data_IF_618714345852
#
_entry.id   IF_618714345852
#
_cell.length_a   1.000
_cell.length_b   1.000
_cell.length_c   1.000
_cell.angle_alpha   90.00
_cell.angle_beta   90.00
_cell.angle_gamma   90.00
#
_symmetry.space_group_name_H-M   'P 1'
#
loop_
_entity.id
_entity.type
_entity.pdbx_description
1 polymer ?
#
# COMPACT_ATOMS: atom_id res chain seq x y z
N UNK A 1 33.24 -21.88 46.80
CA UNK A 1 33.35 -20.41 47.20
C UNK A 1 32.66 -19.82 46.62
N UNK A 2 31.58 -19.89 46.36
CA UNK A 2 30.39 -18.74 46.92
C UNK A 2 30.34 -18.22 45.83
N UNK A 3 28.84 -17.92 45.90
CA UNK A 3 27.32 -17.79 45.76
C UNK A 3 26.95 -16.23 45.77
N UNK A 4 25.77 -16.11 44.81
CA UNK A 4 24.93 -15.41 45.19
C UNK A 4 24.83 -14.07 44.90
N UNK A 5 23.22 -13.35 44.42
CA UNK A 5 22.74 -13.25 44.61
C UNK A 5 21.48 -12.84 43.38
N UNK A 6 20.56 -13.92 43.29
CA UNK A 6 18.87 -13.28 42.92
C UNK A 6 18.50 -12.69 43.25
N UNK A 7 18.29 -11.31 42.38
CA UNK A 7 17.14 -10.31 42.93
C UNK A 7 15.91 -10.36 42.20
N UNK A 8 14.82 -11.11 42.37
CA UNK A 8 13.49 -11.25 41.92
C UNK A 8 12.93 -9.91 42.23
N UNK A 9 11.92 -9.33 41.61
CA UNK A 9 11.59 -8.13 42.32
C UNK A 9 10.12 -8.22 41.49
N UNK A 10 8.95 -8.64 42.13
CA UNK A 10 7.50 -8.51 42.18
C UNK A 10 6.93 -7.93 41.40
N UNK A 11 5.52 -8.57 40.98
CA UNK A 11 4.74 -8.24 40.11
C UNK A 11 3.97 -7.47 41.09
N UNK A 12 3.08 -6.52 40.38
CA UNK A 12 1.82 -5.57 41.22
C UNK A 12 1.04 -5.71 39.41
N UNK A 13 0.08 -6.35 39.67
CA UNK A 13 -0.92 -6.60 39.06
C UNK A 13 -2.11 -5.00 39.47
N UNK A 14 -2.42 -3.95 38.30
CA UNK A 14 -3.92 -3.79 38.74
C UNK A 14 -4.31 -4.05 36.83
N UNK A 15 -5.46 -4.39 37.43
CA UNK A 15 -6.12 -4.82 36.60
C UNK A 15 -7.44 -3.22 36.42
N UNK A 16 -7.52 -3.46 35.21
CA UNK A 16 -8.72 -2.18 34.09
C UNK A 16 -9.53 -3.34 33.83
N UNK A 17 -10.91 -3.02 34.24
CA UNK A 17 -12.32 -3.58 34.22
C UNK A 17 -12.62 -3.42 32.76
N UNK A 18 -13.58 -4.74 31.93
CA UNK A 18 -14.14 -4.25 30.52
C UNK A 18 -14.73 -3.27 30.61
N UNK A 19 -14.81 -2.47 29.55
CA UNK A 19 -16.52 -1.61 29.46
C UNK A 19 -17.39 -2.14 28.50
N UNK A 20 -18.55 -2.78 28.23
CA UNK A 20 -19.74 -3.02 27.84
C UNK A 20 -19.63 -3.33 26.44
N UNK A 21 -19.64 -4.54 25.90
CA UNK A 21 -20.03 -4.76 24.14
C UNK A 21 -21.32 -4.23 23.81
N UNK A 22 -20.96 -3.66 22.86
CA UNK A 22 -22.58 -3.51 21.75
C UNK A 22 -21.86 -4.94 21.24
N UNK A 23 -23.30 -6.02 20.84
CA UNK A 23 -23.37 -7.06 19.99
C UNK A 23 -23.83 -6.13 18.11
N UNK A 24 -23.12 -6.89 17.24
CA UNK A 24 -22.76 -6.59 16.01
C UNK A 24 -23.51 -8.49 15.84
N UNK A 25 -24.88 -8.53 15.82
CA UNK A 25 -25.32 -9.91 15.37
C UNK A 25 -25.17 -9.63 13.82
N UNK A 26 -24.13 -10.79 13.12
CA UNK A 26 -23.82 -10.81 11.57
C UNK A 26 -24.68 -12.51 11.95
N UNK A 27 -25.78 -12.59 11.40
CA UNK A 27 -26.34 -13.72 10.73
C UNK A 27 -25.69 -14.29 9.60
N UNK A 28 -24.87 -15.65 10.39
CA UNK A 28 -24.03 -16.20 9.27
C UNK A 28 -25.34 -17.01 8.31
N UNK A 29 -25.46 -16.92 7.18
CA UNK A 29 -26.44 -17.64 6.13
C UNK A 29 -25.58 -18.39 5.26
N UNK A 30 -25.47 -19.90 5.45
CA UNK A 30 -24.20 -20.64 5.10
C UNK A 30 -24.51 -20.78 3.25
N UNK A 31 -25.58 -20.31 2.52
CA UNK A 31 -25.99 -20.91 1.46
C UNK A 31 -26.00 -20.49 0.48
N UNK A 32 -25.51 -18.71 0.50
CA UNK A 32 -25.08 -18.14 -0.87
C UNK A 32 -23.71 -18.12 -1.29
N UNK A 33 -23.61 -19.14 -2.52
CA UNK A 33 -22.18 -18.78 -3.68
C UNK A 33 -22.37 -17.23 -4.12
N UNK A 34 -21.63 -16.40 -4.28
CA UNK A 34 -21.30 -15.22 -4.74
C UNK A 34 -20.93 -15.90 -6.15
N UNK A 35 -21.67 -15.52 -7.35
CA UNK A 35 -21.33 -15.84 -8.46
C UNK A 35 -21.08 -14.53 -8.70
N UNK A 36 -20.00 -13.90 -9.55
CA UNK A 36 -19.96 -13.05 -10.16
C UNK A 36 -20.68 -13.17 -11.41
N UNK A 37 -22.37 -13.00 -11.71
CA UNK A 37 -22.44 -12.47 -12.90
C UNK A 37 -22.15 -11.25 -13.20
N UNK A 38 -21.88 -10.90 -14.43
CA UNK A 38 -21.70 -10.10 -15.29
C UNK A 38 -22.66 -8.82 -14.98
N UNK A 39 -23.01 -7.65 -13.93
CA UNK A 39 -23.45 -6.75 -13.68
C UNK A 39 -23.64 -6.13 -14.73
N UNK A 40 -24.67 -5.58 -15.37
CA UNK A 40 -24.89 -4.47 -16.33
C UNK A 40 -24.22 -3.34 -16.31
N UNK A 41 -23.31 -2.89 -17.09
CA UNK A 41 -23.11 -1.48 -16.95
C UNK A 41 -23.93 -0.33 -17.10
N UNK A 42 -24.26 0.12 -16.18
CA UNK A 42 -25.71 1.07 -16.13
C UNK A 42 -24.13 2.34 -16.59
N UNK A 43 -24.57 2.67 -17.99
CA UNK A 43 -23.95 3.82 -18.34
C UNK A 43 -24.43 5.28 -17.29
N UNK A 44 -23.33 6.25 -16.97
CA UNK A 44 -23.69 6.87 -15.78
C UNK A 44 -24.49 7.89 -17.12
N UNK A 45 -25.95 8.35 -16.64
CA UNK A 45 -26.33 9.83 -17.31
C UNK A 45 -26.04 10.36 -17.03
N UNK A 46 -25.69 11.33 -18.09
CA UNK A 46 -24.99 12.83 -18.45
C UNK A 46 -26.60 13.92 -17.64
N UNK A 47 -25.58 13.67 -16.45
CA UNK A 47 -26.02 15.12 -15.97
C UNK A 47 -25.35 16.49 -16.20
N UNK A 48 -26.01 16.94 -17.12
CA UNK A 48 -26.03 18.64 -17.35
C UNK A 48 -25.53 19.38 -16.42
N UNK A 49 -24.81 20.11 -15.67
CA UNK A 49 -25.04 21.44 -14.79
C UNK A 49 -23.86 21.43 -13.47
N UNK A 50 -23.51 20.01 -13.50
CA UNK A 50 -22.26 20.05 -12.19
C UNK A 50 -20.58 20.30 -13.04
N UNK A 51 -20.17 21.76 -12.55
CA UNK A 51 -19.06 22.01 -12.41
C UNK A 51 -18.14 20.82 -12.46
N UNK A 52 -17.49 20.24 -13.30
CA UNK A 52 -16.53 19.00 -13.65
C UNK A 52 -15.61 19.65 -12.40
N UNK A 53 -15.76 18.90 -11.23
CA UNK A 53 -14.56 18.98 -10.21
C UNK A 53 -12.79 17.76 -11.07
N UNK A 54 -11.62 18.81 -11.39
CA UNK A 54 -10.49 18.31 -11.74
C UNK A 54 -10.42 17.28 -10.64
N UNK A 55 -9.83 16.01 -10.92
CA UNK A 55 -9.34 15.19 -10.00
C UNK A 55 -7.93 14.22 -10.39
N UNK A 56 -7.57 14.65 -9.29
CA UNK A 56 -6.21 13.69 -9.72
C UNK A 56 -6.36 12.19 -8.89
N UNK A 57 -6.22 10.93 -10.02
CA UNK A 57 -5.72 9.77 -9.34
C UNK A 57 -4.65 9.67 -8.40
N UNK A 58 -4.88 8.96 -7.71
CA UNK A 58 -3.78 8.38 -6.23
C UNK A 58 -2.78 7.30 -7.30
N UNK A 59 -1.65 7.48 -6.77
CA UNK A 59 -0.89 6.34 -7.45
C UNK A 59 -0.31 5.18 -6.72
N UNK A 60 -0.56 4.48 -7.46
CA UNK A 60 -1.00 3.11 -7.03
C UNK A 60 -0.34 1.87 -7.76
N UNK A 61 0.56 1.47 -6.83
CA UNK A 61 1.95 0.64 -7.24
C UNK A 61 1.68 -1.13 -6.13
N UNK A 62 1.15 -1.79 -6.61
CA UNK A 62 1.07 -3.36 -5.75
C UNK A 62 1.58 -4.80 -6.44
N UNK A 63 1.74 -5.71 -5.84
CA UNK A 63 2.17 -6.55 -6.46
C UNK A 63 1.41 -7.98 -5.23
N UNK A 64 0.61 -8.58 -6.36
CA UNK A 64 -0.29 -9.20 -6.12
C UNK A 64 -0.06 -11.10 -6.08
N UNK A 65 -0.97 -12.11 -5.55
CA UNK A 65 -0.83 -13.51 -5.53
C UNK A 65 -2.24 -13.68 -6.07
N UNK A 66 -2.05 -14.34 -7.60
CA UNK A 66 -2.91 -15.26 -7.97
C UNK A 66 -3.35 -16.88 -7.73
N UNK A 67 -4.59 -16.92 -7.11
CA UNK A 67 -4.49 -19.03 -7.14
C UNK A 67 -5.44 -18.94 -8.09
N UNK A 68 -4.39 -20.37 -8.99
CA UNK A 68 -5.65 -20.71 -9.51
C UNK A 68 -6.99 -21.85 -9.45
N UNK A 69 -8.35 -21.27 -10.04
CA UNK A 69 -9.17 -22.21 -9.82
C UNK A 69 -9.82 -23.32 -10.75
N UNK A 70 -8.57 -23.64 -11.73
CA UNK A 70 -8.96 -24.34 -12.81
C UNK A 70 -8.81 -26.14 -12.05
N UNK A 71 -10.24 -26.50 -13.23
CA UNK A 71 -10.74 -27.80 -12.95
C UNK A 71 -9.56 -28.37 -13.56
N UNK A 72 -8.30 -28.42 -13.81
CA UNK A 72 -7.15 -29.24 -14.22
C UNK A 72 -6.29 -29.88 -12.89
N UNK A 73 -6.43 -30.45 -12.64
CA UNK A 73 -5.44 -30.78 -11.42
C UNK A 73 -4.28 -30.44 -11.21
N UNK A 74 -3.13 -30.48 -11.98
CA UNK A 74 -1.65 -29.74 -12.72
C UNK A 74 -2.28 -28.43 -12.77
N UNK A 75 -3.50 -27.82 -12.46
CA UNK A 75 -3.25 -25.87 -12.37
C UNK A 75 -3.82 -25.50 -11.21
N UNK A 76 -4.74 -26.94 -10.24
CA UNK A 76 -5.68 -26.17 -9.39
C UNK A 76 -4.32 -25.73 -8.23
N UNK A 77 -5.00 -24.69 -7.58
CA UNK A 77 -4.18 -24.41 -6.67
C UNK A 77 -2.41 -23.30 -6.74
N UNK A 78 -2.47 -23.47 -8.14
CA UNK A 78 -1.00 -22.86 -8.38
C UNK A 78 -0.94 -21.46 -8.36
N UNK A 79 0.42 -20.66 -7.99
CA UNK A 79 0.27 -19.27 -7.47
C UNK A 79 0.58 -18.45 -8.59
N UNK A 80 0.30 -17.27 -8.80
CA UNK A 80 0.66 -16.53 -9.88
C UNK A 80 1.21 -14.83 -9.33
N UNK A 81 2.82 -14.70 -9.21
CA UNK A 81 2.93 -13.18 -8.97
C UNK A 81 3.29 -12.05 -9.72
N UNK A 82 2.42 -11.04 -9.69
CA UNK A 82 2.68 -9.80 -10.34
C UNK A 82 1.96 -8.65 -9.86
N UNK A 83 2.82 -7.93 -10.87
CA UNK A 83 2.76 -6.12 -10.83
C UNK A 83 1.62 -5.91 -11.17
N UNK A 84 1.30 -4.47 -10.78
CA UNK A 84 -0.38 -3.96 -11.30
C UNK A 84 -0.29 -2.35 -10.57
N UNK A 85 -0.34 -1.91 -11.00
CA UNK A 85 -1.05 -0.20 -10.91
C UNK A 85 -2.93 -0.30 -10.73
N UNK A 86 -3.38 -1.37 -11.47
CA UNK A 86 -4.90 -1.35 -11.30
C UNK A 86 -5.18 -2.73 -11.13
N UNK A 87 -5.65 -3.23 -9.50
CA UNK A 87 -5.94 -4.23 -9.32
C UNK A 87 -7.09 -5.09 -10.17
N UNK A 88 -8.19 -4.18 -10.13
CA UNK A 88 -9.22 -4.81 -10.92
C UNK A 88 -9.29 -5.35 -12.16
N UNK A 89 -9.10 -4.01 -13.00
CA UNK A 89 -8.72 -4.35 -14.46
C UNK A 89 -7.60 -5.48 -14.49
N UNK A 90 -6.55 -5.55 -14.05
CA UNK A 90 -5.46 -6.81 -13.77
C UNK A 90 -6.24 -7.80 -13.44
N UNK A 91 -7.07 -8.17 -12.79
CA UNK A 91 -7.78 -9.51 -12.45
C UNK A 91 -8.59 -10.13 -13.53
N UNK A 92 -9.78 -9.36 -14.45
CA UNK A 92 -10.35 -9.21 -15.25
C UNK A 92 -9.35 -9.53 -16.48
N UNK A 93 -8.23 -8.99 -16.91
CA UNK A 93 -6.99 -9.13 -17.99
C UNK A 93 -7.19 -10.61 -17.77
N UNK A 94 -6.47 -11.18 -16.77
CA UNK A 94 -6.05 -11.85 -16.13
C UNK A 94 -6.99 -13.34 -16.57
N UNK A 95 -8.14 -13.23 -16.47
CA UNK A 95 -9.29 -14.33 -16.56
C UNK A 95 -9.80 -14.07 -18.06
N UNK A 96 -9.73 -12.80 -18.54
CA UNK A 96 -9.98 -13.07 -20.25
C UNK A 96 -8.88 -13.68 -21.14
N UNK A 97 -7.81 -14.32 -20.86
CA UNK A 97 -6.65 -14.19 -21.32
C UNK A 97 -5.45 -13.49 -22.40
N UNK A 98 -4.73 -14.30 -22.21
CA UNK A 98 -3.46 -13.62 -22.92
C UNK A 98 -3.99 -12.39 -24.00
N UNK A 99 -4.77 -12.67 -24.94
CA UNK A 99 -5.21 -11.65 -26.17
C UNK A 99 -5.91 -10.52 -25.33
N UNK A 100 -6.35 -10.35 -24.55
CA UNK A 100 -7.25 -9.40 -23.90
C UNK A 100 -5.85 -8.64 -22.54
N UNK A 101 -4.58 -8.97 -22.96
CA UNK A 101 -3.65 -8.48 -21.88
C UNK A 101 -3.11 -9.37 -20.32
N UNK A 102 -3.82 -10.63 -20.79
CA UNK A 102 -3.73 -11.40 -19.77
C UNK A 102 -2.04 -11.90 -19.73
N UNK A 103 -1.40 -12.87 -18.29
CA UNK A 103 -0.07 -12.73 -19.01
C UNK A 103 0.26 -14.11 -19.42
N UNK A 104 1.14 -14.67 -20.08
CA UNK A 104 1.33 -15.74 -20.65
C UNK A 104 1.42 -17.02 -19.61
N UNK A 105 1.66 -17.14 -18.83
CA UNK A 105 2.02 -17.46 -17.29
C UNK A 105 0.59 -18.15 -16.85
N UNK A 106 -0.40 -17.39 -17.02
CA UNK A 106 -2.04 -17.39 -16.20
C UNK A 106 -3.12 -17.80 -17.56
N UNK A 107 -2.57 -17.96 -18.92
CA UNK A 107 -3.34 -18.13 -19.81
C UNK A 107 -3.87 -19.65 -19.71
N UNK A 108 -4.89 -19.87 -20.45
CA UNK A 108 -5.39 -21.59 -20.45
C UNK A 108 -5.49 -22.01 -18.77
N UNK A 109 -5.56 -21.60 -17.71
CA UNK A 109 -4.91 -21.66 -16.26
C UNK A 109 -5.88 -21.41 -15.74
N UNK A 110 -6.50 -20.93 -15.84
CA UNK A 110 -7.75 -20.50 -15.04
C UNK A 110 -9.19 -20.74 -14.71
N UNK A 111 -10.02 -20.41 -14.11
CA UNK A 111 -9.98 -18.77 -13.52
C UNK A 111 -9.30 -18.60 -12.48
N UNK A 112 -8.66 -17.23 -12.20
CA UNK A 112 -8.05 -16.80 -11.01
C UNK A 112 -8.70 -16.07 -10.15
N UNK A 113 -8.15 -16.02 -8.72
CA UNK A 113 -8.50 -15.22 -8.33
C UNK A 113 -7.59 -14.52 -7.65
N UNK A 114 -7.77 -13.08 -7.42
CA UNK A 114 -6.66 -12.59 -6.69
C UNK A 114 -6.72 -12.48 -4.81
N UNK A 115 -5.78 -13.13 -4.76
CA UNK A 115 -6.17 -13.26 -3.19
C UNK A 115 -5.72 -12.29 -1.98
N UNK A 116 -4.40 -11.62 -2.32
CA UNK A 116 -4.04 -11.10 -1.67
C UNK A 116 -3.25 -10.12 -2.59
N UNK A 117 -3.00 -9.01 -2.44
CA UNK A 117 -1.80 -7.47 -2.69
C UNK A 117 -1.10 -6.86 -1.59
N UNK A 118 -0.17 -6.64 -1.88
CA UNK A 118 0.98 -5.56 -1.21
C UNK A 118 1.54 -4.63 -1.71
N UNK A 119 1.17 -3.27 -1.46
CA UNK A 119 0.55 -1.98 -2.29
C UNK A 119 1.51 -1.19 -1.12
N UNK A 120 1.24 0.28 -1.78
CA UNK A 120 2.26 1.12 -1.02
C UNK A 120 3.81 1.60 -1.19
N UNK A 121 4.21 0.77 -2.17
CA UNK A 121 5.69 0.66 -3.27
C UNK A 121 5.53 2.47 -3.28
N UNK A 122 7.15 2.93 -2.98
CA UNK A 122 7.14 4.74 -3.56
C UNK A 122 7.03 4.75 -5.09
N UNK A 123 7.32 3.48 -5.79
CA UNK A 123 7.26 3.98 -7.37
C UNK A 123 7.32 2.44 -7.69
N UNK A 124 7.10 2.36 -9.43
CA UNK A 124 6.92 1.45 -9.81
C UNK A 124 8.10 0.57 -9.99
N UNK A 125 9.38 1.02 -10.16
CA UNK A 125 10.93 0.11 -10.07
C UNK A 125 10.67 -0.57 -8.80
N UNK A 126 10.83 0.06 -7.17
CA UNK A 126 10.53 -0.43 -5.94
C UNK A 126 9.57 -1.56 -6.42
N UNK A 127 8.24 -1.66 -6.90
CA UNK A 127 7.22 -2.80 -6.99
C UNK A 127 7.84 -4.02 -7.89
N UNK A 128 8.41 -3.41 -8.67
CA UNK A 128 8.39 -4.57 -9.90
C UNK A 128 10.15 -5.05 -9.49
N UNK A 129 11.18 -4.41 -8.72
CA UNK A 129 11.71 -5.04 -7.63
C UNK A 129 11.43 -6.30 -6.69
N UNK A 130 10.12 -6.04 -6.09
CA UNK A 130 9.78 -6.90 -5.03
C UNK A 130 8.96 -8.15 -5.65
N UNK A 131 8.25 -7.98 -6.73
CA UNK A 131 7.64 -8.65 -7.65
C UNK A 131 8.42 -9.82 -8.08
N UNK A 132 10.01 -9.50 -9.03
CA UNK A 132 10.84 -10.11 -9.45
C UNK A 132 11.12 -11.52 -8.09
N UNK A 133 11.23 -10.33 -6.89
CA UNK A 133 11.85 -11.07 -5.80
C UNK A 133 11.22 -12.36 -5.35
N UNK A 134 9.88 -11.88 -5.07
CA UNK A 134 8.76 -12.97 -4.57
C UNK A 134 8.91 -14.10 -5.84
N UNK A 135 8.99 -13.78 -7.21
CA UNK A 135 8.69 -14.66 -8.31
C UNK A 135 9.86 -15.90 -8.26
N UNK A 136 10.87 -15.36 -7.89
CA UNK A 136 12.45 -15.71 -7.76
C UNK A 136 13.19 -15.68 -6.49
N UNK A 137 12.37 -16.70 -5.77
CA UNK A 137 13.68 -16.50 -4.15
C UNK A 137 14.90 -16.87 -4.54
N UNK A 138 15.20 -18.15 -4.93
CA UNK A 138 16.18 -18.67 -5.02
C UNK A 138 17.42 -17.63 -5.87
N UNK A 139 16.86 -17.35 -6.84
CA UNK A 139 17.62 -16.25 -7.33
C UNK A 139 17.84 -14.78 -7.16
N UNK A 140 17.14 -14.05 -5.50
CA UNK A 140 17.01 -12.72 -5.27
C UNK A 140 17.74 -12.73 -4.36
N UNK A 141 19.19 -12.12 -4.74
CA UNK A 141 20.06 -11.67 -3.79
C UNK A 141 19.82 -10.98 -2.31
N UNK A 142 18.47 -10.82 -1.86
CA UNK A 142 18.01 -10.44 -0.64
C UNK A 142 17.86 -11.25 0.04
N UNK A 143 17.28 -12.92 -0.65
CA UNK A 143 17.00 -14.01 0.37
C UNK A 143 17.17 -14.94 -0.28
N UNK A 144 18.06 -15.19 -1.11
CA UNK A 144 18.33 -16.14 -2.08
C UNK A 144 19.08 -17.77 -0.45
N UNK A 145 20.11 -16.38 -0.03
CA UNK A 145 20.92 -17.22 1.24
C UNK A 145 20.61 -18.02 2.25
N UNK A 146 18.99 -17.26 2.20
CA UNK A 146 17.96 -18.07 3.23
C UNK A 146 17.50 -19.57 2.34
N UNK A 147 17.59 -20.14 1.51
CA UNK A 147 17.68 -21.17 0.92
C UNK A 147 16.23 -21.67 1.07
N UNK A 148 15.23 -20.76 0.54
CA UNK A 148 13.78 -20.49 1.32
C UNK A 148 13.08 -22.12 0.05
N UNK A 149 12.70 -23.40 0.63
CA UNK A 149 12.32 -24.10 -0.13
C UNK A 149 11.05 -24.52 0.30
N UNK A 150 9.90 -24.67 -0.78
CA UNK A 150 8.66 -25.46 -0.08
C UNK A 150 8.28 -26.50 0.64
N UNK A 151 8.08 -26.73 1.79
CA UNK A 151 7.97 -27.65 2.47
C UNK A 151 6.50 -28.83 2.05
N UNK A 152 7.02 -29.78 2.12
CA UNK A 152 6.13 -31.24 1.79
C UNK A 152 4.52 -30.93 2.39
N UNK A 153 4.00 -30.41 3.28
CA UNK A 153 2.69 -29.71 3.86
C UNK A 153 2.31 -28.84 3.39
N UNK A 154 3.22 -27.95 3.40
CA UNK A 154 2.92 -26.40 2.47
C UNK A 154 2.54 -26.08 1.46
N UNK A 155 1.10 -25.43 1.71
CA UNK A 155 0.31 -25.08 0.37
C UNK A 155 1.35 -24.66 -1.06
N UNK A 156 1.13 -23.99 -1.96
CA UNK A 156 1.86 -23.35 -2.85
C UNK A 156 1.50 -21.85 -2.25
N UNK A 157 0.62 -21.28 -1.79
CA UNK A 157 0.02 -20.53 -1.07
C UNK A 157 0.60 -19.93 -0.03
N UNK A 158 0.75 -20.69 0.89
CA UNK A 158 1.52 -20.82 2.24
C UNK A 158 2.69 -20.55 1.88
N UNK A 159 3.85 -21.20 0.96
CA UNK A 159 4.74 -20.63 0.46
C UNK A 159 5.22 -19.63 0.14
N UNK A 160 4.35 -18.74 -0.97
CA UNK A 160 4.44 -17.74 -1.20
C UNK A 160 4.43 -16.63 0.02
N UNK A 161 3.18 -16.79 0.52
CA UNK A 161 3.03 -15.89 1.62
C UNK A 161 3.87 -15.86 2.95
N UNK A 162 4.91 -16.55 3.12
CA UNK A 162 5.91 -16.95 3.69
C UNK A 162 7.46 -16.17 3.49
N UNK A 163 7.61 -16.35 1.57
CA UNK A 163 8.25 -15.65 0.90
C UNK A 163 8.33 -14.34 0.88
N UNK A 164 7.08 -13.63 0.68
CA UNK A 164 6.47 -12.29 1.28
C UNK A 164 6.75 -11.68 2.67
N UNK A 165 6.27 -12.40 3.26
CA UNK A 165 7.14 -11.94 5.01
C UNK A 165 8.66 -11.72 4.95
N UNK A 166 9.38 -12.79 4.25
CA UNK A 166 11.01 -12.40 4.44
C UNK A 166 11.29 -11.34 3.88
N UNK A 167 10.72 -11.03 2.22
CA UNK A 167 10.93 -9.93 1.36
C UNK A 167 10.50 -8.21 2.03
N UNK A 168 9.37 -8.79 3.24
CA UNK A 168 8.74 -7.37 3.80
C UNK A 168 10.04 -7.14 4.85
N UNK A 169 10.28 -7.48 5.21
CA UNK A 169 11.40 -7.72 6.35
C UNK A 169 12.97 -7.63 5.64
N UNK A 170 12.93 -7.08 4.66
CA UNK A 170 14.38 -6.95 4.03
C UNK A 170 14.23 -5.68 3.53
N UNK A 171 15.84 -4.68 3.54
CA UNK A 171 15.99 -3.52 2.74
C UNK A 171 16.19 -3.70 1.22
N UNK A 172 15.23 -2.70 0.74
CA UNK A 172 14.51 -1.76 0.96
C UNK A 172 13.46 -1.67 1.46
N UNK A 173 12.61 -2.55 1.08
CA UNK A 173 11.29 -2.39 1.69
C UNK A 173 10.44 -2.93 3.29
N UNK A 174 11.54 -2.93 4.16
CA UNK A 174 11.20 -2.64 5.37
C UNK A 174 11.22 -1.49 5.85
N UNK A 175 11.71 -0.65 4.84
CA UNK A 175 11.40 0.66 5.09
C UNK A 175 10.29 1.58 4.97
N UNK A 176 9.37 0.93 3.94
CA UNK A 176 8.14 1.54 3.30
C UNK A 176 6.98 1.32 3.91
N UNK A 177 6.08 2.08 3.57
CA UNK A 177 4.63 2.47 4.33
C UNK A 177 4.10 1.12 3.54
N UNK A 178 4.09 -0.06 4.05
CA UNK A 178 3.46 -1.07 2.63
C UNK A 178 2.53 -1.21 3.37
N UNK A 179 1.58 -1.82 2.76
CA UNK A 179 0.12 -2.19 3.55
C UNK A 179 0.28 -3.63 2.67
N UNK A 180 0.17 -5.11 3.33
CA UNK A 180 -0.92 -6.23 2.96
C UNK A 180 -1.95 -6.28 2.94
N UNK A 181 -2.87 -6.40 1.67
CA UNK A 181 -4.31 -6.46 1.58
C UNK A 181 -4.75 -8.43 1.57
N UNK A 182 -5.45 -8.81 2.32
CA UNK A 182 -6.66 -9.57 1.66
C UNK A 182 -7.60 -9.14 0.92
N UNK A 183 -7.80 -9.57 -0.39
CA UNK A 183 -8.46 -9.22 -1.37
C UNK A 183 -9.92 -10.29 -0.94
N UNK A 184 -9.43 -11.43 -0.75
CA UNK A 184 -10.95 -12.39 -0.29
C UNK A 184 -10.45 -12.99 1.27
N UNK A 185 -10.93 -12.37 2.05
CA UNK A 185 -10.47 -13.03 3.56
C UNK A 185 -11.02 -14.39 3.69
N UNK A 186 -12.11 -14.86 3.28
CA UNK A 186 -12.05 -16.18 3.20
C UNK A 186 -10.59 -16.82 2.83
N UNK A 187 -9.48 -16.41 2.14
CA UNK A 187 -8.65 -17.43 2.28
C UNK A 187 -7.35 -16.52 2.75
N UNK A 188 -7.67 -15.76 3.54
CA UNK A 188 -6.80 -15.36 4.78
C UNK A 188 -5.82 -16.69 5.79
N UNK A 189 -4.93 -16.80 5.49
CA UNK A 189 -3.67 -17.44 6.34
C UNK A 189 -2.85 -17.03 7.29
N UNK A 190 -2.83 -17.85 8.28
CA UNK A 190 -2.27 -16.75 9.65
C UNK A 190 -0.70 -16.29 9.08
N UNK A 191 0.14 -15.67 9.57
CA UNK A 191 1.38 -15.35 8.93
C UNK A 191 2.53 -15.99 9.89
N UNK A 192 3.27 -16.38 9.27
CA UNK A 192 4.24 -17.64 10.00
C UNK A 192 4.73 -16.98 10.88
N UNK A 193 5.12 -17.58 12.18
CA UNK A 193 5.33 -16.97 13.94
C UNK A 193 6.71 -16.68 13.72
N UNK A 194 7.65 -16.96 12.88
CA UNK A 194 8.73 -16.77 13.01
C UNK A 194 9.13 -15.48 12.08
N UNK A 195 8.32 -15.23 11.29
CA UNK A 195 8.16 -14.05 10.37
C UNK A 195 7.42 -13.29 10.13
N UNK A 196 6.78 -12.47 10.85
CA UNK A 196 5.81 -11.48 11.13
C UNK A 196 5.97 -10.42 9.70
N UNK A 197 5.19 -9.86 9.36
CA UNK A 197 5.61 -8.23 8.64
C UNK A 197 6.16 -7.51 9.69
N UNK A 198 6.69 -6.56 9.25
CA UNK A 198 7.28 -5.25 9.63
C UNK A 198 5.93 -4.50 10.65
N UNK A 199 5.88 -3.93 11.92
CA UNK A 199 4.88 -4.30 12.36
C UNK A 199 4.68 -2.66 12.53
N UNK A 200 5.02 -1.78 11.48
CA UNK A 200 4.30 -0.30 10.65
C UNK A 200 3.69 -1.10 9.28
N UNK A 201 3.36 -2.28 8.63
CA UNK A 201 3.11 -3.13 7.66
C UNK A 201 1.40 -2.89 7.92
N UNK A 202 0.66 -2.13 7.59
CA UNK A 202 -1.01 -1.87 7.82
C UNK A 202 -1.60 -3.06 7.32
N UNK A 203 -2.43 -3.96 7.58
CA UNK A 203 -3.18 -5.06 7.31
C UNK A 203 -4.23 -4.46 7.04
N UNK A 204 -4.97 -4.69 5.84
CA UNK A 204 -6.50 -4.54 5.17
C UNK A 204 -6.86 -5.29 4.39
N UNK A 205 -8.64 -5.20 4.44
CA UNK A 205 -9.04 -6.36 3.86
C UNK A 205 -10.24 -5.99 3.06
N UNK A 206 -10.50 -6.71 1.93
CA UNK A 206 -11.65 -6.21 0.77
C UNK A 206 -10.98 -5.71 -0.34
N UNK A 207 -11.51 -5.45 -1.35
CA UNK A 207 -11.20 -4.84 -2.74
C UNK A 207 -10.87 -3.43 -2.25
N UNK A 208 -10.12 -3.27 -3.41
CA UNK A 208 -8.82 -1.81 -3.30
C UNK A 208 -10.35 -0.83 -4.21
N UNK A 209 -10.92 0.50 -3.78
CA UNK A 209 -11.66 1.13 -4.49
C UNK A 209 -10.69 2.20 -4.99
N UNK A 210 -10.96 2.62 -6.23
CA UNK A 210 -10.07 4.03 -7.06
C UNK A 210 -10.08 5.08 -5.82
N UNK A 211 -8.88 5.82 -5.48
CA UNK A 211 -9.38 7.02 -4.66
C UNK A 211 -8.53 7.93 -6.20
N UNK A 212 -9.35 9.00 -5.74
CA UNK A 212 -9.40 10.14 -6.97
C UNK A 212 -9.41 11.22 -5.44
N UNK A 213 -8.37 12.15 -5.51
CA UNK A 213 -7.99 13.50 -5.20
C UNK A 213 -8.87 14.66 -5.79
N UNK A 214 -9.95 15.31 -5.01
CA UNK A 214 -9.99 16.70 -5.51
C UNK A 214 -9.57 17.37 -5.30
N UNK A 215 -9.33 18.00 -6.39
CA UNK A 215 -8.75 19.27 -6.85
C UNK A 215 -9.50 20.41 -6.15
N UNK A 216 -9.56 20.40 -4.42
CA UNK A 216 -10.39 21.66 -3.91
C UNK A 216 -9.73 22.86 -3.96
N UNK A 217 -10.24 23.50 -3.69
CA UNK A 217 -9.60 25.11 -3.01
C UNK A 217 -8.37 25.17 -2.05
N UNK A 218 -9.27 23.96 -1.19
CA UNK A 218 -8.41 23.66 0.11
C UNK A 218 -6.79 23.48 -0.13
N UNK A 219 -6.53 22.88 -1.33
CA UNK A 219 -5.23 22.29 -1.85
C UNK A 219 -4.63 23.56 -2.48
N UNK A 220 -5.19 24.50 -3.35
CA UNK A 220 -4.93 26.04 -3.53
C UNK A 220 -3.61 26.75 -2.67
N UNK A 221 -4.20 26.80 -1.27
CA UNK A 221 -3.88 27.16 -0.02
C UNK A 221 -2.44 26.60 0.54
N UNK A 222 -2.22 25.26 0.46
CA UNK A 222 -0.80 24.45 0.47
C UNK A 222 -0.03 25.03 -0.29
N UNK A 223 -0.27 25.42 -1.29
CA UNK A 223 1.15 26.57 -2.52
C UNK A 223 1.69 27.31 -1.88
N UNK A 224 1.02 28.23 -0.72
CA UNK A 224 1.06 29.30 -0.68
C UNK A 224 2.50 28.95 0.71
N UNK A 225 3.23 30.07 0.48
CA UNK A 225 4.82 30.07 0.79
C UNK A 225 4.29 29.23 2.28
N UNK A 226 4.99 28.38 3.04
CA UNK A 226 4.95 27.62 4.13
C UNK A 226 5.73 28.23 4.74
N UNK A 227 5.73 28.46 5.70
CA UNK A 227 7.33 28.27 6.87
C UNK A 227 7.72 26.98 7.39
N UNK A 228 8.70 26.43 7.44
CA UNK A 228 9.11 25.39 8.45
C UNK A 228 9.09 25.52 9.83
N UNK A 229 8.18 24.78 10.46
CA UNK A 229 8.23 24.17 11.79
C UNK A 229 9.38 23.99 13.04
N UNK A 230 10.61 23.35 12.25
CA UNK A 230 12.15 23.65 12.85
C UNK A 230 12.68 24.12 12.97
N UNK A 231 12.91 24.79 11.72
CA UNK A 231 14.18 26.15 11.36
C UNK A 231 13.18 27.44 10.75
N UNK A 232 12.40 27.40 10.95
CA UNK A 232 11.31 28.48 11.07
C UNK A 232 12.07 29.84 9.90
N UNK A 233 12.36 28.77 8.65
CA UNK A 233 12.74 29.47 7.44
C UNK A 233 11.71 29.05 6.24
N UNK A 234 11.74 29.71 5.63
CA UNK A 234 10.66 30.04 4.24
C UNK A 234 10.95 28.91 3.35
N UNK A 235 9.85 27.78 3.36
CA UNK A 235 9.76 26.83 2.19
C UNK A 235 9.50 27.22 0.76
N UNK A 236 11.20 27.65 0.04
CA UNK A 236 10.56 28.24 -1.00
C UNK A 236 10.56 26.62 -2.37
N UNK A 237 10.30 25.94 -2.13
CA UNK A 237 10.49 24.79 -3.45
C UNK A 237 9.76 23.71 -2.93
N UNK A 238 8.54 23.72 -3.34
CA UNK A 238 7.01 22.86 -3.39
C UNK A 238 7.56 21.63 -3.25
N UNK A 239 8.85 21.40 -3.84
CA UNK A 239 9.37 19.94 -3.62
C UNK A 239 9.80 19.26 -2.44
N UNK A 240 10.25 20.37 -1.32
CA UNK A 240 11.12 20.41 -0.03
C UNK A 240 9.89 20.69 1.03
N UNK A 241 8.39 20.76 0.36
CA UNK A 241 7.28 21.20 1.34
C UNK A 241 7.28 19.12 1.59
N UNK A 242 7.06 18.91 3.22
CA UNK A 242 6.16 17.71 3.68
C UNK A 242 5.37 18.89 4.68
N UNK A 243 3.92 18.05 4.74
CA UNK A 243 3.86 18.21 5.98
C UNK A 243 3.44 17.18 6.97
N UNK A 244 2.63 17.23 8.11
CA UNK A 244 1.79 16.56 9.24
C UNK A 244 0.71 16.00 8.66
N UNK A 245 0.23 14.94 8.49
CA UNK A 245 -1.02 14.21 7.72
C UNK A 245 -2.34 14.86 9.00
N UNK A 246 -1.69 15.00 10.39
CA UNK A 246 -2.36 14.99 11.62
C UNK A 246 -3.15 16.71 11.64
N UNK A 247 -2.35 17.37 11.56
CA UNK A 247 -2.15 18.77 12.10
C UNK A 247 -1.89 19.77 10.94
N UNK A 248 -1.55 19.39 9.77
CA UNK A 248 -1.27 19.87 8.51
C UNK A 248 0.02 20.92 8.66
N UNK A 249 0.30 20.84 10.01
CA UNK A 249 2.19 21.40 9.92
C UNK A 249 2.99 21.39 8.96
N UNK A 250 3.67 22.47 8.19
CA UNK A 250 5.00 22.42 7.40
C UNK A 250 6.13 22.31 7.49
N UNK A 251 7.03 21.29 7.28
CA UNK A 251 8.41 21.44 7.34
C UNK A 251 8.99 21.30 6.07
N UNK A 252 10.60 21.26 6.01
CA UNK A 252 11.26 20.71 5.00
C UNK A 252 11.55 19.57 5.24
N UNK A 253 10.75 18.67 3.95
CA UNK A 253 11.82 17.01 3.96
C UNK A 253 12.44 16.80 4.76
N UNK A 254 13.83 17.54 4.63
CA UNK A 254 14.93 17.09 5.52
C UNK A 254 15.08 17.31 7.06
N UNK A 255 14.27 18.90 7.47
CA UNK A 255 14.24 19.18 8.73
C UNK A 255 13.39 17.66 9.28
N UNK A 256 12.16 17.59 9.10
CA UNK A 256 11.48 16.65 9.28
C UNK A 256 11.91 14.97 9.69
N UNK A 257 12.86 14.77 8.34
CA UNK A 257 13.54 13.58 8.12
C UNK A 257 14.79 13.79 9.26
N UNK A 258 15.70 14.53 9.73
CA UNK A 258 16.61 14.80 10.74
C UNK A 258 15.63 14.61 12.06
N UNK A 259 14.81 15.30 12.04
CA UNK A 259 13.81 15.57 13.80
C UNK A 259 13.22 14.11 13.70
N UNK A 260 13.05 13.00 12.82
CA UNK A 260 12.29 11.77 12.55
C UNK A 260 13.48 10.82 13.23
N UNK A 261 14.75 10.77 12.85
CA UNK A 261 16.07 10.27 12.67
C UNK A 261 16.41 9.96 14.52
N UNK A 262 15.94 10.93 15.01
CA UNK A 262 16.70 11.14 17.05
C UNK A 262 17.81 9.99 17.15
N UNK A 263 18.98 10.42 16.19
CA UNK A 263 20.01 9.81 16.55
C UNK A 263 20.45 8.78 15.66
N UNK A 264 19.24 8.22 15.52
CA UNK A 264 19.46 6.34 14.36
C UNK A 264 20.47 6.81 12.85
N UNK A 265 21.68 6.24 13.12
CA UNK A 265 23.01 7.24 12.19
C UNK A 265 22.86 5.63 11.48
N UNK A 266 21.87 4.47 11.13
CA UNK A 266 22.08 3.55 10.38
C UNK A 266 21.06 3.73 9.13
N UNK A 267 19.94 4.66 9.11
CA UNK A 267 19.24 5.12 8.53
C UNK A 267 19.72 6.72 7.89
N UNK A 268 19.34 6.70 5.94
CA UNK A 268 19.45 8.14 5.37
C UNK A 268 17.87 8.68 6.03
N UNK A 269 16.54 7.85 6.10
CA UNK A 269 15.42 8.40 6.36
C UNK A 269 14.49 7.84 7.22
N UNK A 270 13.60 8.66 8.27
CA UNK A 270 13.03 7.46 9.07
C UNK A 270 12.20 6.74 8.69
N UNK A 271 11.68 5.72 9.60
CA UNK A 271 10.35 4.79 9.19
C UNK A 271 9.25 5.29 9.85
N UNK A 272 9.59 5.74 11.35
CA UNK A 272 8.75 6.62 12.06
C UNK A 272 9.15 7.55 12.69
N UNK A 273 8.36 8.15 12.72
CA UNK A 273 8.47 9.37 13.43
C UNK A 273 7.39 10.43 13.87
N UNK A 274 7.13 11.25 15.14
CA UNK A 274 6.68 12.06 15.70
C UNK A 274 6.52 13.31 15.30
N UNK A 275 5.30 13.93 15.04
CA UNK A 275 5.01 15.53 14.54
C UNK A 275 5.29 16.27 15.39
N UNK A 276 6.68 17.18 15.44
CA UNK A 276 6.97 18.23 16.54
C UNK A 276 6.20 19.03 16.64
N UNK A 277 5.09 19.47 15.89
CA UNK A 277 4.09 20.15 16.57
C UNK A 277 2.79 19.67 16.78
N UNK A 278 2.29 18.26 17.05
CA UNK A 278 1.35 18.01 17.55
C UNK A 278 1.73 16.00 18.41
N UNK A 279 2.59 16.00 18.42
CA UNK A 279 2.98 14.80 18.57
C UNK A 279 2.75 13.46 18.09
N UNK A 280 2.06 13.19 17.18
CA UNK A 280 1.27 12.00 16.31
C UNK A 280 2.29 11.52 15.35
N UNK A 281 1.95 10.44 15.71
CA UNK A 281 3.31 9.39 15.27
C UNK A 281 2.96 9.70 13.25
N UNK A 282 3.70 9.76 12.98
CA UNK A 282 3.38 9.41 11.23
C UNK A 282 4.81 8.50 10.87
N UNK A 283 3.84 7.86 9.47
CA UNK A 283 4.76 6.80 8.59
C UNK A 283 5.58 7.67 7.70
N UNK A 284 6.98 7.83 7.33
CA UNK A 284 7.77 8.65 6.52
C UNK A 284 6.96 8.40 4.65
N UNK A 285 6.32 7.29 5.06
CA UNK A 285 6.29 6.44 3.69
C UNK A 285 4.94 7.22 3.34
N UNK A 286 3.99 7.22 4.03
CA UNK A 286 2.97 8.44 3.90
C UNK A 286 3.20 9.78 4.03
N UNK A 287 4.08 10.30 4.53
CA UNK A 287 3.92 11.92 4.43
C UNK A 287 4.87 11.86 3.30
N UNK A 288 5.44 11.24 2.38
CA UNK A 288 6.16 11.24 1.10
C UNK A 288 5.61 10.97 0.17
N UNK A 289 3.99 10.19 0.71
CA UNK A 289 2.89 10.22 -0.93
C UNK A 289 2.32 11.38 -0.79
N UNK A 290 1.99 12.11 0.10
CA UNK A 290 1.33 13.17 0.51
C UNK A 290 1.88 14.21 0.15
N UNK A 291 3.17 14.46 0.26
CA UNK A 291 3.91 15.48 -0.86
C UNK A 291 3.70 15.38 -2.16
N UNK A 292 4.30 14.16 -2.92
CA UNK A 292 4.18 13.53 -3.91
C UNK A 292 2.25 13.90 -4.50
N UNK A 293 1.22 13.59 -3.86
CA UNK A 293 0.34 14.43 -4.31
C UNK A 293 -0.05 15.46 -4.21
N UNK A 294 0.25 16.43 -3.58
CA UNK A 294 0.41 18.04 -3.66
C UNK A 294 1.48 18.20 -4.73
N UNK A 295 2.22 18.13 -5.25
CA UNK A 295 3.11 18.32 -6.28
C UNK A 295 2.16 17.96 -7.90
N UNK A 296 1.77 16.69 -7.79
CA UNK A 296 0.99 16.13 -9.11
C UNK A 296 -0.47 17.42 -9.14
N UNK A 297 -0.85 17.87 -7.85
CA UNK A 297 -2.25 18.81 -8.14
C UNK A 297 -1.76 20.19 -8.32
N UNK A 298 -0.23 20.84 -8.13
CA UNK A 298 0.46 21.56 -8.59
C UNK A 298 0.44 21.60 -9.94
N UNK A 299 1.23 20.94 -10.41
CA UNK A 299 1.33 20.27 -11.98
C UNK A 299 0.64 20.33 -13.03
N UNK A 300 -0.89 19.76 -12.40
CA UNK A 300 -2.15 19.62 -13.04
C UNK A 300 -3.00 20.97 -13.10
N UNK A 301 -2.36 21.76 -11.77
CA UNK A 301 -2.99 23.32 -11.98
C UNK A 301 -2.45 24.10 -12.79
N UNK A 302 -0.84 24.00 -12.89
CA UNK A 302 -0.25 24.72 -14.03
C UNK A 302 -0.70 24.39 -15.20
N UNK A 303 -0.71 23.52 -15.63
CA UNK A 303 -1.16 22.62 -17.31
C UNK A 303 -2.22 23.19 -17.50
N UNK A 304 -3.67 23.04 -16.68
CA UNK A 304 -4.80 24.30 -17.12
C UNK A 304 -4.88 25.38 -17.45
N UNK A 305 -3.64 26.14 -16.78
CA UNK A 305 -3.51 27.51 -16.37
C UNK A 305 -2.85 27.78 -17.82
N UNK A 306 -2.40 27.01 -18.42
CA UNK A 306 -1.29 27.13 -19.61
C UNK A 306 -2.42 27.05 -20.61
N UNK A 307 -3.08 26.43 -20.76
CA UNK A 307 -4.01 25.35 -21.55
C UNK A 307 -5.09 26.51 -22.04
N UNK A 308 -5.94 27.47 -21.01
CA UNK A 308 -6.77 28.79 -20.72
C UNK A 308 -5.84 29.55 -21.41
N UNK A 309 -4.68 29.82 -21.08
CA UNK A 309 -3.90 31.34 -22.00
C UNK A 309 -3.17 31.12 -23.30
N UNK A 310 -4.08 30.06 -24.06
CA UNK A 310 -3.66 29.67 -25.34
C UNK A 310 -5.01 30.20 -26.31
N UNK A 311 -5.16 31.11 -27.14
CA UNK A 311 -5.77 31.58 -27.94
C UNK A 311 -6.65 30.58 -28.92
N UNK A 312 -7.53 29.73 -28.89
CA UNK A 312 -8.33 29.29 -29.46
C UNK A 312 -8.48 29.98 -30.98
N UNK A 313 -7.33 29.83 -31.55
CA UNK A 313 -7.15 29.88 -33.67
C UNK A 313 -8.77 29.44 -33.97
N UNK A 314 -9.78 30.36 -33.91
CA UNK A 314 -10.74 30.00 -35.12
C UNK A 314 -10.32 29.68 -36.34
N UNK A 315 -10.62 28.64 -36.59
CA UNK A 315 -10.31 28.05 -38.54
C UNK A 315 -11.47 28.77 -38.76
N UNK A 316 -11.62 29.36 -39.84
CA UNK A 316 -12.59 30.12 -39.97
C UNK A 316 -12.80 28.78 -42.00
#
# INVERSE_FOLDING_TARGET
>A
MDDSDIMVLDQNDSAVSPVDGVPCSFENDPGKRFSFGASALISPRKNKGRKAFKTVPDEFFGVYCLISRSQLKHYKNRCYIGYTVDPNRRIQQHNAGREKGGAKKTDNRGPWDMVCIIHGFPNSIAALRFEWAWQNPEKSRVIRDLSLKKARKETPFAYRLRIACHLMNCRPWNQFALTFRWLLPMEELPFPENILPPKHTLLKYGLIEKSTTEISCEYSDYIEKGECRLCDEEIVKLSHLVRCTSCAAHFHAGCLAINGLAGQRNLLYPVLGDCPRCSQSYIWGDVIRDQRMILRVSEAQTNTALKEMVPRTHSS
#
